data_IF_443264040444
#
_entry.id   IF_443264040444
#
_cell.length_a   1.000
_cell.length_b   1.000
_cell.length_c   1.000
_cell.angle_alpha   90.00
_cell.angle_beta   90.00
_cell.angle_gamma   90.00
#
_symmetry.space_group_name_H-M   'P 1'
#
loop_
_entity.id
_entity.type
_entity.pdbx_description
1 polymer ?
#
# COMPACT_ATOMS: atom_id res chain seq x y z
N UNK A 1 -3.16 -10.71 8.80
CA UNK A 1 -4.31 -10.70 8.03
C UNK A 1 -4.64 -9.10 7.83
N UNK A 2 -4.68 -8.74 6.93
CA UNK A 2 -5.39 -7.04 6.33
C UNK A 2 -5.08 -5.77 7.04
N UNK A 3 -4.20 -5.78 8.26
CA UNK A 3 -4.20 -4.11 8.99
C UNK A 3 -3.28 -3.81 8.22
N UNK A 4 -2.03 -4.25 7.85
CA UNK A 4 -0.69 -3.55 6.97
C UNK A 4 -1.38 -3.22 5.91
N UNK A 5 -2.15 -4.01 5.00
CA UNK A 5 -2.77 -3.29 3.83
C UNK A 5 -3.15 -1.91 3.44
N UNK A 6 -3.78 -1.31 4.76
CA UNK A 6 -4.21 0.21 5.50
C UNK A 6 -3.10 0.84 4.89
N UNK A 7 -1.62 0.60 5.57
CA UNK A 7 -0.26 1.23 5.85
C UNK A 7 0.34 1.67 4.51
N UNK A 8 -0.03 0.27 2.97
CA UNK A 8 0.49 0.35 2.33
C UNK A 8 -0.57 1.81 1.31
N UNK A 9 -1.95 1.93 1.63
CA UNK A 9 -3.00 2.39 0.86
C UNK A 9 -2.09 4.41 1.45
N UNK A 10 -1.96 4.40 2.71
CA UNK A 10 -1.81 5.55 3.43
C UNK A 10 -0.22 6.33 2.02
N UNK A 11 0.47 5.18 2.00
CA UNK A 11 2.15 5.05 1.34
C UNK A 11 1.03 5.82 -0.20
N UNK A 12 0.49 4.88 -0.51
CA UNK A 12 -0.03 5.16 -2.15
C UNK A 12 -0.98 6.60 -2.34
N UNK A 13 -1.34 6.94 -1.28
CA UNK A 13 -2.27 8.44 -0.99
C UNK A 13 -0.95 9.32 -0.81
N UNK A 14 -0.14 9.19 -0.39
CA UNK A 14 1.09 9.87 0.22
C UNK A 14 1.81 9.99 -1.51
N UNK A 15 2.11 8.86 -2.23
CA UNK A 15 2.54 9.35 -3.22
C UNK A 15 1.49 10.07 -4.74
N UNK A 16 -0.01 9.58 -4.39
CA UNK A 16 -0.97 10.70 -5.27
C UNK A 16 -0.33 12.07 -4.89
N UNK A 17 -0.66 12.46 -3.52
CA UNK A 17 -0.55 13.92 -2.96
C UNK A 17 0.36 14.46 -3.37
N UNK A 18 1.60 13.85 -3.30
CA UNK A 18 3.12 14.20 -3.48
C UNK A 18 2.69 14.54 -5.21
N UNK A 19 2.83 13.67 -6.27
CA UNK A 19 2.63 13.84 -7.34
C UNK A 19 1.86 15.21 -7.78
N UNK A 20 0.34 15.31 -6.97
CA UNK A 20 -0.64 16.01 -7.28
C UNK A 20 0.14 17.71 -6.93
N UNK A 21 0.44 17.49 -6.27
CA UNK A 21 1.57 18.89 -5.37
C UNK A 21 2.76 19.70 -6.35
N UNK A 22 3.58 18.29 -7.43
CA UNK A 22 4.89 19.28 -8.04
C UNK A 22 4.24 20.47 -8.87
N UNK A 23 3.05 20.69 -9.37
CA UNK A 23 2.90 21.86 -10.36
C UNK A 23 2.27 22.74 -9.43
N UNK A 24 2.10 22.55 -7.85
CA UNK A 24 1.85 23.90 -6.74
C UNK A 24 3.42 24.50 -6.85
N UNK A 25 2.66 26.10 -5.89
CA UNK A 25 3.68 26.54 -5.13
C UNK A 25 4.26 25.68 -4.19
N UNK A 26 5.31 26.41 -3.73
CA UNK A 26 6.59 25.74 -3.28
C UNK A 26 6.15 24.94 -1.79
N UNK A 27 5.47 26.05 -0.95
CA UNK A 27 5.17 25.25 0.59
C UNK A 27 4.01 24.03 -0.07
N UNK A 28 3.29 23.67 -0.55
CA UNK A 28 2.25 23.01 -0.69
C UNK A 28 3.11 21.73 -1.14
N UNK A 29 4.01 21.89 -2.26
CA UNK A 29 5.37 20.75 -2.63
C UNK A 29 5.80 20.27 -0.93
N UNK A 30 6.09 21.51 -0.49
CA UNK A 30 6.98 20.65 0.70
C UNK A 30 5.94 20.32 1.60
N UNK A 31 5.03 20.83 1.76
CA UNK A 31 4.20 19.97 2.52
C UNK A 31 3.81 18.42 2.53
N UNK A 32 3.49 18.01 1.20
CA UNK A 32 3.56 16.80 0.68
C UNK A 32 4.42 15.91 0.81
N UNK A 33 6.24 16.83 0.35
CA UNK A 33 6.93 16.14 1.08
C UNK A 33 7.62 15.64 2.56
N UNK A 34 6.69 16.57 3.32
CA UNK A 34 7.18 16.27 4.59
C UNK A 34 6.14 15.03 4.98
N UNK A 35 5.17 14.64 4.12
CA UNK A 35 4.36 13.51 4.70
C UNK A 35 4.93 12.47 5.17
N UNK A 36 6.13 11.97 4.44
CA UNK A 36 6.78 10.42 4.96
C UNK A 36 7.40 10.38 6.00
N UNK A 37 8.65 12.22 5.71
CA UNK A 37 9.01 12.04 6.58
C UNK A 37 8.40 12.26 8.50
N UNK A 38 7.58 13.14 8.29
CA UNK A 38 7.10 13.50 9.47
C UNK A 38 5.87 12.24 9.92
N UNK A 39 5.80 11.44 9.65
CA UNK A 39 4.85 9.65 9.85
C UNK A 39 6.02 9.32 10.59
N UNK A 40 7.86 9.21 10.01
CA UNK A 40 8.32 8.44 10.27
C UNK A 40 9.20 9.06 11.79
N UNK A 41 8.99 10.46 11.91
CA UNK A 41 9.13 11.25 13.46
C UNK A 41 8.02 10.66 14.32
N UNK A 42 6.64 10.40 13.82
CA UNK A 42 5.34 10.24 15.03
C UNK A 42 5.78 8.76 15.21
N UNK A 43 6.18 7.80 14.04
CA UNK A 43 6.40 6.26 14.69
C UNK A 43 7.76 6.35 15.46
N UNK A 44 8.67 7.24 15.37
CA UNK A 44 9.97 6.61 16.07
C UNK A 44 9.37 7.32 17.25
N UNK A 45 8.73 8.50 17.86
CA UNK A 45 7.87 8.13 19.22
C UNK A 45 7.14 7.90 19.86
N UNK A 46 6.88 6.98 18.80
CA UNK A 46 4.93 6.03 19.47
C UNK A 46 6.28 4.59 20.27
N UNK A 47 7.50 4.61 19.27
CA UNK A 47 8.66 3.24 19.54
C UNK A 47 9.29 3.85 20.92
N UNK A 48 9.42 5.03 20.99
CA UNK A 48 10.36 5.51 22.14
C UNK A 48 9.32 5.77 23.12
N UNK A 49 8.03 6.16 23.08
CA UNK A 49 6.95 6.06 24.24
C UNK A 49 6.81 4.46 25.04
N UNK A 50 6.52 3.36 24.01
CA UNK A 50 6.57 1.86 24.32
C UNK A 50 7.65 1.71 25.31
N UNK A 51 8.88 1.82 25.33
CA UNK A 51 10.28 1.74 25.77
C UNK A 51 9.98 2.49 27.58
N UNK A 52 8.95 3.07 27.66
CA UNK A 52 8.66 3.43 29.12
C UNK A 52 7.31 3.07 29.96
N UNK A 53 5.81 2.44 28.85
CA UNK A 53 4.54 2.10 29.18
C UNK A 53 5.01 0.59 29.44
N UNK A 54 5.90 0.36 28.57
CA UNK A 54 5.86 -1.54 28.57
C UNK A 54 4.49 -2.40 29.38
N UNK A 55 3.63 -1.58 28.35
CA UNK A 55 1.63 -2.46 28.80
C UNK A 55 1.95 -4.00 27.72
N UNK A 56 1.41 -4.80 28.75
CA UNK A 56 1.38 -5.89 28.11
C UNK A 56 -0.02 -6.56 27.20
N UNK A 57 0.38 -7.09 25.91
CA UNK A 57 -0.85 -7.43 25.14
C UNK A 57 -2.18 -7.88 25.15
N UNK A 58 -3.46 -7.69 25.09
CA UNK A 58 -4.30 -8.16 25.60
C UNK A 58 -4.30 -9.98 25.10
N UNK A 59 -3.46 -10.42 24.15
CA UNK A 59 -3.20 -11.23 23.67
C UNK A 59 -2.29 -12.81 24.59
N UNK A 60 -2.07 -11.92 25.39
CA UNK A 60 -1.67 -12.57 26.76
C UNK A 60 -2.07 -12.27 28.07
N UNK A 61 -2.26 -11.09 28.42
CA UNK A 61 -2.38 -10.97 29.67
C UNK A 61 -4.25 -11.00 30.39
N UNK A 62 -4.49 -11.00 29.31
CA UNK A 62 -6.57 -11.35 29.45
C UNK A 62 -6.73 -12.90 29.50
N UNK A 63 -6.31 -13.36 30.68
CA UNK A 63 -6.92 -14.64 31.00
C UNK A 63 -8.63 -14.56 30.78
N UNK A 64 -9.20 -15.89 29.98
CA UNK A 64 -10.21 -15.97 29.50
C UNK A 64 -10.97 -15.38 28.48
N UNK A 65 -10.09 -14.51 27.77
CA UNK A 65 -10.49 -13.96 26.51
C UNK A 65 -10.54 -14.64 25.10
N UNK A 66 -11.39 -14.07 24.38
CA UNK A 66 -11.37 -14.86 23.34
C UNK A 66 -9.75 -14.96 22.30
N UNK A 67 -9.75 -15.83 21.86
CA UNK A 67 -8.43 -15.61 21.08
C UNK A 67 -8.46 -14.65 19.98
N UNK A 68 -6.78 -14.26 20.25
CA UNK A 68 -6.50 -13.46 19.17
C UNK A 68 -6.81 -13.65 17.98
N UNK A 69 -7.54 -12.54 16.56
CA UNK A 69 -7.88 -13.19 15.07
C UNK A 69 -6.31 -12.85 14.80
N UNK A 70 -5.66 -12.13 14.99
CA UNK A 70 -4.20 -12.04 14.35
C UNK A 70 -2.91 -12.98 15.38
N UNK A 71 -2.25 -13.03 15.20
CA UNK A 71 -1.15 -13.92 16.04
C UNK A 71 -0.53 -12.50 16.67
N UNK A 72 -0.16 -13.35 18.37
CA UNK A 72 0.21 -12.22 19.23
C UNK A 72 1.99 -12.23 19.06
N UNK A 73 2.45 -10.50 18.49
CA UNK A 73 3.36 -9.72 18.44
C UNK A 73 4.60 -10.33 19.55
N UNK A 74 5.74 -10.61 19.07
CA UNK A 74 7.02 -11.51 20.39
C UNK A 74 6.72 -10.93 22.14
N UNK A 75 7.30 -11.08 22.14
CA UNK A 75 7.76 -10.77 23.93
C UNK A 75 8.73 -8.91 23.50
N UNK A 76 8.41 -8.57 24.43
CA UNK A 76 8.79 -6.95 24.03
C UNK A 76 8.54 -5.98 23.05
N UNK A 77 7.43 -6.41 22.10
CA UNK A 77 6.83 -5.89 21.28
C UNK A 77 5.56 -5.40 21.80
N UNK A 78 5.62 -3.77 23.02
CA UNK A 78 4.64 -4.00 23.65
C UNK A 78 3.29 -2.89 23.23
N UNK A 79 2.40 -3.38 23.43
CA UNK A 79 0.60 -2.78 23.61
C UNK A 79 0.94 -1.00 23.11
N UNK A 80 1.66 -0.27 23.72
CA UNK A 80 0.97 1.02 24.34
C UNK A 80 2.44 1.69 23.46
N UNK A 81 2.18 2.88 22.84
CA UNK A 81 0.49 2.89 22.26
C UNK A 81 1.23 2.26 20.85
N UNK A 82 -0.07 1.54 19.94
CA UNK A 82 -0.03 1.21 18.72
C UNK A 82 0.04 1.72 17.58
N UNK A 83 1.14 1.14 17.31
CA UNK A 83 2.37 1.86 16.10
C UNK A 83 1.26 1.68 14.78
N UNK A 84 0.27 0.73 14.31
CA UNK A 84 -0.88 0.94 13.30
C UNK A 84 -1.42 2.46 13.08
N UNK A 85 -2.13 2.34 14.67
CA UNK A 85 -2.78 3.98 15.01
C UNK A 85 -1.86 5.14 14.83
N UNK A 86 -0.65 5.34 15.29
CA UNK A 86 0.00 6.25 15.31
C UNK A 86 0.83 6.27 13.63
N UNK A 87 1.19 5.50 12.78
CA UNK A 87 1.30 5.65 11.91
C UNK A 87 0.17 6.30 11.09
N UNK A 88 -1.21 5.54 11.01
CA UNK A 88 -1.89 6.39 10.59
C UNK A 88 -2.46 7.67 11.24
N UNK A 89 -2.87 7.72 12.24
CA UNK A 89 -2.89 8.98 12.61
C UNK A 89 -1.80 10.39 12.19
N UNK A 90 -0.56 10.12 12.10
CA UNK A 90 0.17 10.90 11.53
C UNK A 90 0.37 10.75 9.78
N UNK A 91 0.03 9.77 8.90
CA UNK A 91 -0.59 10.16 7.50
C UNK A 91 -1.90 11.08 7.42
N UNK A 92 -2.36 10.23 8.21
CA UNK A 92 -3.88 11.15 7.92
C UNK A 92 -3.51 12.26 8.18
N UNK A 93 -3.30 13.17 9.20
CA UNK A 93 -2.65 14.40 9.41
C UNK A 93 -2.06 15.33 8.54
N UNK A 94 -1.39 14.43 8.29
CA UNK A 94 -0.17 14.94 7.19
C UNK A 94 -0.76 14.98 6.21
N UNK A 95 -1.06 14.43 5.40
CA UNK A 95 -2.51 14.12 3.97
C UNK A 95 -2.97 15.69 4.17
N UNK A 96 -3.53 15.79 5.46
CA UNK A 96 -4.75 16.41 5.43
C UNK A 96 -3.85 17.89 5.60
N UNK A 97 -2.91 18.42 6.52
CA UNK A 97 -2.15 19.58 6.32
C UNK A 97 -1.67 19.42 4.41
N UNK A 98 -1.16 18.50 3.98
CA UNK A 98 -1.07 18.73 2.66
C UNK A 98 -2.40 19.44 1.28
N UNK A 99 -3.37 18.59 1.70
CA UNK A 99 -4.51 18.79 0.79
C UNK A 99 -5.79 18.62 1.61
N UNK A 100 -6.49 19.26 2.59
CA UNK A 100 -7.16 19.41 3.30
C UNK A 100 -8.45 18.43 2.93
N UNK A 101 -8.92 18.39 1.85
CA UNK A 101 -10.21 17.68 0.77
C UNK A 101 -9.95 16.45 1.11
N UNK A 102 -8.68 15.68 1.34
CA UNK A 102 -8.16 14.30 1.43
C UNK A 102 -8.74 13.85 2.54
N UNK A 103 -8.62 14.87 3.56
CA UNK A 103 -9.34 14.47 5.42
C UNK A 103 -10.27 13.82 5.40
N UNK A 104 -11.43 13.88 4.29
CA UNK A 104 -12.68 13.83 4.54
C UNK A 104 -12.46 11.73 4.04
N UNK A 105 -11.43 11.37 3.66
CA UNK A 105 -11.15 9.94 2.91
C UNK A 105 -10.08 9.49 3.95
N UNK A 106 -9.19 10.25 4.89
CA UNK A 106 -7.68 9.49 5.22
C UNK A 106 -8.20 9.29 7.09
N UNK A 107 -9.00 10.51 7.15
CA UNK A 107 -9.59 10.41 8.83
C UNK A 107 -10.22 9.29 9.01
N UNK A 108 -11.32 9.10 8.13
CA UNK A 108 -11.89 7.80 8.36
C UNK A 108 -11.39 6.49 8.24
N UNK A 109 -10.66 6.65 7.58
CA UNK A 109 -9.85 4.95 7.02
C UNK A 109 -8.51 4.96 7.98
N UNK A 110 -7.90 6.42 8.85
CA UNK A 110 -7.22 5.90 10.13
C UNK A 110 -7.60 5.18 11.43
N UNK A 111 -8.99 6.07 11.22
CA UNK A 111 -9.90 5.60 12.45
C UNK A 111 -10.42 3.94 12.38
N UNK A 112 -10.38 3.61 11.20
CA UNK A 112 -10.84 2.13 10.96
C UNK A 112 -9.92 1.20 10.40
N UNK A 113 -8.71 1.61 10.38
CA UNK A 113 -7.19 0.91 10.57
C UNK A 113 -6.95 0.79 12.05
N UNK A 114 -6.86 1.84 12.87
CA UNK A 114 -6.75 1.81 14.39
C UNK A 114 -7.74 0.79 14.74
N UNK A 115 -9.00 1.27 14.66
CA UNK A 115 -10.41 -0.03 15.40
C UNK A 115 -10.04 -1.47 14.76
N UNK A 116 -9.56 -1.68 13.84
CA UNK A 116 -8.92 -3.06 12.90
C UNK A 116 -7.76 -3.58 14.35
N UNK A 117 -7.39 -3.07 14.93
CA UNK A 117 -6.18 -3.31 15.50
C UNK A 117 -6.66 -4.46 17.15
N UNK A 118 -7.46 -3.51 17.63
CA UNK A 118 -9.09 -3.84 18.42
C UNK A 118 -9.68 -5.04 18.00
N UNK A 119 -9.91 -5.25 17.03
CA UNK A 119 -11.07 -6.23 16.17
C UNK A 119 -10.18 -7.06 15.70
N UNK A 120 -8.90 -7.18 15.97
CA UNK A 120 -7.92 -8.66 16.07
C UNK A 120 -7.40 -8.61 16.97
N UNK A 121 -7.26 -8.08 18.22
CA UNK A 121 -7.12 -9.00 19.54
C UNK A 121 -6.01 -8.54 20.00
N UNK A 122 -5.43 -7.53 19.37
CA UNK A 122 -3.74 -7.48 19.99
C UNK A 122 -3.25 -6.40 20.28
N UNK A 123 -4.45 -5.39 20.52
CA UNK A 123 -4.10 -3.66 21.35
C UNK A 123 -5.60 -3.53 21.90
N UNK A 124 -5.49 -3.01 23.03
CA UNK A 124 -6.49 -2.36 24.15
C UNK A 124 -7.35 -1.41 23.07
N UNK A 125 -8.33 -0.40 22.89
CA UNK A 125 -8.66 0.51 22.79
C UNK A 125 -8.33 2.02 23.27
N UNK A 126 -7.88 2.23 24.50
CA UNK A 126 -6.94 3.04 24.95
C UNK A 126 -5.60 3.39 23.82
N UNK A 127 -5.09 2.05 23.67
CA UNK A 127 -3.72 2.15 22.58
C UNK A 127 -3.97 2.40 21.64
N UNK A 128 -4.98 2.39 20.80
CA UNK A 128 -5.07 2.92 19.53
C UNK A 128 -5.69 4.31 19.54
N UNK A 129 -6.85 4.69 20.41
CA UNK A 129 -6.82 5.85 20.81
C UNK A 129 -5.36 7.05 20.77
N UNK A 130 -4.62 6.51 21.84
CA UNK A 130 -3.19 6.75 22.02
C UNK A 130 -2.67 7.27 20.76
N UNK A 131 -2.44 6.11 20.27
CA UNK A 131 -1.38 5.95 19.24
C UNK A 131 -1.75 7.26 17.93
N UNK A 132 -3.04 7.10 17.48
CA UNK A 132 -3.92 8.25 16.02
C UNK A 132 -3.61 9.46 17.14
N UNK A 133 -3.80 10.32 18.49
CA UNK A 133 -3.55 11.33 18.70
C UNK A 133 -1.99 11.94 19.15
N UNK A 134 -1.02 10.50 19.11
CA UNK A 134 0.12 11.24 19.27
C UNK A 134 0.79 11.05 18.08
N UNK A 135 0.37 10.17 16.95
CA UNK A 135 0.49 10.07 15.64
C UNK A 135 0.56 11.80 15.22
N UNK A 136 -0.63 11.97 15.08
CA UNK A 136 -1.13 13.56 14.77
C UNK A 136 -0.67 14.44 15.31
N UNK A 137 -0.73 14.45 16.02
CA UNK A 137 -0.02 15.86 17.04
C UNK A 137 1.32 16.07 16.54
N UNK A 138 2.07 14.50 16.70
CA UNK A 138 4.06 14.56 16.77
C UNK A 138 3.73 14.91 15.34
N UNK A 139 3.50 14.84 14.10
CA UNK A 139 3.35 15.42 12.76
C UNK A 139 3.18 16.75 12.59
N UNK A 140 1.91 17.19 13.17
CA UNK A 140 1.40 18.35 13.34
C UNK A 140 2.47 19.34 13.75
N UNK A 141 3.12 19.01 14.95
CA UNK A 141 4.73 19.26 15.41
C UNK A 141 5.75 19.62 14.47
N UNK A 142 6.00 18.68 13.69
CA UNK A 142 7.39 18.35 12.74
C UNK A 142 6.82 19.22 11.87
N UNK A 143 5.85 18.34 11.07
CA UNK A 143 5.55 19.95 9.89
C UNK A 143 5.42 21.49 10.31
N UNK A 144 4.98 21.93 11.64
CA UNK A 144 4.96 23.07 11.48
C UNK A 144 6.50 23.86 12.11
N UNK A 145 7.06 23.06 12.40
CA UNK A 145 8.68 23.47 12.40
C UNK A 145 9.39 23.29 11.06
N UNK A 146 9.14 22.52 10.25
CA UNK A 146 10.13 22.15 9.08
C UNK A 146 9.40 22.80 7.71
N UNK A 147 8.38 23.25 7.80
CA UNK A 147 7.85 23.96 6.61
C UNK A 147 8.47 25.00 6.12
N UNK A 148 8.89 25.80 6.99
CA UNK A 148 9.72 27.20 6.32
C UNK A 148 10.84 26.84 5.34
N UNK A 149 11.43 26.19 6.59
CA UNK A 149 12.67 25.31 5.83
C UNK A 149 12.78 24.53 4.55
N UNK A 150 11.90 23.74 4.79
CA UNK A 150 11.51 23.11 3.31
C UNK A 150 10.97 23.65 2.11
N UNK A 151 9.89 24.66 2.46
CA UNK A 151 9.83 25.41 1.32
C UNK A 151 11.29 26.72 0.28
N UNK A 152 12.19 26.66 1.57
CA UNK A 152 13.02 27.33 0.89
C UNK A 152 13.98 26.56 -0.02
N UNK A 153 13.70 24.99 0.47
CA UNK A 153 14.50 23.99 -0.03
C UNK A 153 13.95 23.62 -1.37
N UNK A 154 12.61 23.53 -1.04
CA UNK A 154 11.80 23.25 -2.92
C UNK A 154 11.75 24.62 -3.81
N UNK A 155 12.11 25.36 -3.16
CA UNK A 155 12.61 26.45 -4.11
C UNK A 155 14.33 26.66 -4.59
N UNK A 156 15.22 26.12 -3.61
CA UNK A 156 16.24 26.10 -4.11
C UNK A 156 16.80 24.84 -5.11
N UNK A 157 16.12 23.78 -4.66
CA UNK A 157 15.72 23.21 -5.39
C UNK A 157 15.48 23.29 -6.88
N UNK A 158 14.25 23.68 -7.15
CA UNK A 158 13.64 24.36 -8.57
C UNK A 158 14.49 25.30 -9.63
N UNK A 159 15.59 25.89 -8.67
CA UNK A 159 16.62 26.67 -9.19
C UNK A 159 17.73 26.05 -9.65
N UNK A 160 18.07 24.59 -9.33
CA UNK A 160 19.53 24.29 -8.73
C UNK A 160 20.16 23.90 -10.02
N UNK A 161 19.34 24.36 -11.28
CA UNK A 161 19.76 23.37 -12.91
C UNK A 161 20.35 21.86 -12.73
N UNK A 162 19.61 21.07 -11.88
CA UNK A 162 19.60 19.77 -11.60
C UNK A 162 18.41 18.87 -12.02
N UNK A 163 18.72 18.16 -13.64
CA UNK A 163 17.38 17.82 -13.42
C UNK A 163 16.86 16.91 -12.44
N UNK A 164 17.26 16.46 -11.30
CA UNK A 164 17.25 15.25 -10.43
C UNK A 164 15.78 15.64 -9.09
N UNK A 165 16.71 17.25 -9.12
CA UNK A 165 16.03 18.39 -7.89
C UNK A 165 14.66 19.07 -8.47
N UNK A 166 14.84 18.96 -9.56
CA UNK A 166 13.65 19.67 -10.41
C UNK A 166 12.44 18.57 -10.54
N UNK A 167 12.96 17.50 -10.90
CA UNK A 167 11.89 16.72 -10.82
C UNK A 167 11.41 16.07 -9.45
N UNK A 168 12.17 15.77 -8.82
CA UNK A 168 11.83 15.90 -7.33
C UNK A 168 10.77 16.93 -6.82
N UNK A 169 11.14 17.96 -7.11
CA UNK A 169 10.40 19.42 -6.44
C UNK A 169 9.15 20.30 -7.71
N UNK A 170 9.34 19.22 -8.63
CA UNK A 170 8.27 19.47 -9.94
C UNK A 170 8.54 20.97 -10.37
N UNK A 171 8.33 21.13 -11.61
CA UNK A 171 7.67 21.95 -12.29
C UNK A 171 7.29 23.19 -11.81
N UNK A 172 6.58 23.56 -10.34
CA UNK A 172 6.26 24.91 -9.73
C UNK A 172 5.15 25.09 -10.71
N UNK A 173 4.49 26.35 -10.40
CA UNK A 173 3.73 27.27 -11.23
C UNK A 173 3.82 28.16 -12.47
N UNK A 174 5.20 27.88 -12.82
CA UNK A 174 6.15 29.06 -13.71
C UNK A 174 5.31 28.49 -15.13
N UNK A 175 5.14 26.52 -15.27
CA UNK A 175 5.01 25.75 -16.54
C UNK A 175 3.27 25.91 -16.59
N UNK A 176 2.62 26.28 -15.77
CA UNK A 176 1.11 26.47 -15.83
C UNK A 176 0.90 27.70 -16.60
N UNK A 177 1.61 28.60 -16.06
CA UNK A 177 1.62 30.14 -16.95
C UNK A 177 1.85 30.60 -18.18
N UNK A 178 2.50 29.13 -18.70
CA UNK A 178 3.17 29.30 -20.04
C UNK A 178 2.24 28.41 -20.28
N UNK A 179 1.55 27.44 -20.57
CA UNK A 179 0.95 26.83 -20.97
C UNK A 179 -0.71 27.21 -21.18
N UNK A 180 -1.21 28.29 -20.06
CA UNK A 180 -2.26 29.06 -20.32
C UNK A 180 -2.24 30.15 -21.18
N UNK A 181 -0.92 30.25 -20.95
CA UNK A 181 -0.86 32.11 -22.05
C UNK A 181 -1.57 31.81 -23.73
N UNK A 182 -3.03 31.79 -23.96
CA UNK A 182 -3.21 32.33 -25.23
C UNK A 182 -1.85 32.54 -26.51
N UNK A 183 -1.63 31.41 -27.23
CA UNK A 183 -0.44 32.15 -28.10
C UNK A 183 -0.98 33.42 -28.66
N UNK A 184 0.06 34.45 -28.90
CA UNK A 184 -0.28 35.94 -28.82
C UNK A 184 -0.27 36.04 -30.45
N UNK A 185 -1.76 36.35 -30.39
CA UNK A 185 -1.97 36.63 -31.60
C UNK A 185 -1.53 37.08 -32.73
N UNK A 186 -0.47 36.70 -33.25
CA UNK A 186 -0.13 37.57 -34.44
C UNK A 186 -0.76 37.91 -35.56
N UNK A 187 -1.20 39.18 -35.78
CA UNK A 187 -2.02 39.38 -37.00
C UNK A 187 -1.64 39.15 -38.08
N UNK A 188 -0.42 39.41 -38.11
CA UNK A 188 0.26 39.07 -39.98
C UNK A 188 0.54 37.72 -40.41
N UNK A 189 0.52 37.06 -38.90
CA UNK A 189 0.38 35.61 -39.79
C UNK A 189 -0.71 35.06 -39.48
N UNK A 190 -1.56 35.61 -39.53
CA UNK A 190 -3.12 35.39 -39.58
C UNK A 190 -3.86 36.21 -41.23
N UNK A 191 -2.91 36.71 -41.74
CA UNK A 191 -2.90 37.59 -42.77
C UNK A 191 -2.44 36.92 -43.86
N UNK A 192 -1.45 36.28 -43.74
CA UNK A 192 -0.46 35.24 -44.47
C UNK A 192 -1.85 34.62 -45.08
N UNK A 193 -1.70 33.55 -43.54
CA UNK A 193 -2.59 32.35 -43.68
C UNK A 193 -4.16 32.51 -44.80
N UNK A 194 -4.80 33.85 -44.59
CA UNK A 194 -5.98 34.43 -45.21
C UNK A 194 -5.27 34.62 -46.95
N UNK A 195 -4.50 35.21 -47.03
CA UNK A 195 -3.72 35.31 -48.56
C UNK A 195 -3.50 34.21 -49.02
N UNK A 196 -2.54 32.81 -48.26
CA UNK A 196 -2.22 32.06 -48.84
C UNK A 196 -3.42 30.92 -49.26
N UNK A 197 -4.77 30.70 -48.59
CA UNK A 197 -5.84 30.29 -48.99
C UNK A 197 -6.74 31.03 -50.00
N UNK A 198 -6.44 32.60 -50.40
CA UNK A 198 -7.10 32.80 -51.41
C UNK A 198 -6.13 32.26 -52.69
N UNK A 199 -4.66 32.04 -52.54
CA UNK A 199 -3.58 31.82 -53.86
C UNK A 199 -4.75 30.38 -54.22
N UNK A 200 -4.55 29.48 -52.95
CA UNK A 200 -4.91 28.26 -53.44
C UNK A 200 -6.35 28.17 -54.01
N UNK A 201 -6.92 29.14 -53.98
CA UNK A 201 -8.56 28.73 -54.44
C UNK A 201 -8.28 29.20 -56.05
N UNK A 202 -7.82 30.14 -56.05
CA UNK A 202 -7.19 30.85 -57.58
C UNK A 202 -6.18 29.51 -58.61
N UNK A 203 -5.43 28.93 -57.73
CA UNK A 203 -4.73 27.48 -58.96
C UNK A 203 -5.66 26.86 -59.19
N UNK A 204 -7.14 26.35 -58.58
CA UNK A 204 -7.92 25.37 -58.91
C UNK A 204 -8.72 25.55 -59.97
N UNK A 205 -8.70 27.06 -60.39
CA UNK A 205 -9.67 27.62 -60.95
C UNK A 205 -9.16 27.80 -62.42
N UNK A 206 -7.76 27.66 -62.68
CA UNK A 206 -6.77 27.60 -63.85
C UNK A 206 -6.49 26.56 -64.34
N UNK A 207 -7.19 25.26 -63.64
CA UNK A 207 -6.42 23.59 -64.09
C UNK A 207 -8.33 23.62 -64.39
N UNK A 208 -9.30 23.93 -64.73
CA UNK A 208 -10.75 23.32 -65.45
C UNK A 208 -11.23 23.84 -66.76
N UNK A 209 -9.81 24.13 -67.87
CA UNK A 209 -9.94 24.61 -69.06
C UNK A 209 -9.21 24.01 -70.40
N UNK A 210 -9.24 22.71 -70.98
CA UNK A 210 -8.86 22.57 -71.86
C UNK A 210 -9.30 21.16 -71.86
N UNK A 211 -10.64 20.60 -72.78
CA UNK A 211 -10.73 19.30 -73.03
C UNK A 211 -10.52 19.12 -74.91
N UNK A 212 -9.66 18.31 -75.49
CA UNK A 212 -9.17 18.80 -76.87
C UNK A 212 -10.67 17.59 -77.41
N UNK A 213 -11.83 17.18 -78.14
CA UNK A 213 -12.14 16.88 -78.91
C UNK A 213 -11.61 15.90 -79.44
N UNK A 214 -12.52 14.70 -79.37
CA UNK A 214 -11.80 13.03 -80.14
C UNK A 214 -13.43 13.09 -80.86
N UNK A 215 -12.34 12.20 -82.58
CA UNK A 215 -13.44 12.30 -83.92
C UNK A 215 -13.89 10.73 -83.65
N UNK A 216 -14.98 10.38 -84.52
CA UNK A 216 -15.88 9.31 -84.35
C UNK A 216 -15.51 8.00 -85.33
N UNK A 217 -15.83 7.50 -84.67
CA UNK A 217 -15.89 5.59 -85.30
C UNK A 217 -15.27 4.96 -86.11
N UNK A 218 -14.76 3.64 -85.91
CA UNK A 218 -14.76 2.54 -86.86
C UNK A 218 -15.34 1.44 -85.89
N UNK A 219 -15.62 0.01 -86.72
CA UNK A 219 -16.31 -1.24 -86.21
C UNK A 219 -15.51 -2.24 -85.48
N UNK A 220 -16.25 -2.91 -84.55
CA UNK A 220 -15.55 -3.93 -84.18
C UNK A 220 -15.24 -5.45 -85.06
N UNK A 221 -14.46 -6.22 -85.03
CA UNK A 221 -14.79 -7.33 -84.37
C UNK A 221 -14.15 -8.08 -83.75
N UNK A 222 -15.11 -9.17 -82.37
CA UNK A 222 -14.76 -10.42 -82.67
C UNK A 222 -13.95 -10.99 -81.67
N UNK A 223 -14.68 -11.91 -80.62
CA UNK A 223 -14.07 -13.19 -79.97
C UNK A 223 -13.37 -12.82 -78.83
N UNK A 224 -13.35 -13.59 -77.66
CA UNK A 224 -13.78 -14.60 -77.13
C UNK A 224 -12.90 -14.94 -75.98
N UNK A 225 -13.69 -15.78 -75.03
CA UNK A 225 -12.99 -16.59 -73.99
C UNK A 225 -11.84 -16.38 -73.30
N UNK A 226 -11.66 -16.27 -71.40
CA UNK A 226 -11.25 -17.03 -71.04
C UNK A 226 -10.26 -16.49 -70.01
N UNK A 227 -10.15 -16.54 -68.62
CA UNK A 227 -9.03 -17.07 -67.40
C UNK A 227 -7.90 -16.56 -66.90
N UNK A 228 -7.50 -16.58 -66.21
CA UNK A 228 -6.43 -16.86 -65.16
C UNK A 228 -4.79 -16.87 -65.31
N UNK A 229 -4.45 -15.47 -64.52
CA UNK A 229 -2.87 -15.94 -64.23
C UNK A 229 -2.77 -14.52 -64.13
N UNK A 230 -1.63 -15.22 -62.43
CA UNK A 230 -0.37 -14.64 -61.85
C UNK A 230 0.22 -13.17 -62.42
N UNK A 231 0.31 -12.54 -60.86
CA UNK A 231 1.59 -12.44 -60.10
C UNK A 231 2.93 -11.24 -60.73
N UNK A 232 3.48 -10.45 -60.59
CA UNK A 232 3.76 -10.37 -59.29
C UNK A 232 5.19 -8.71 -59.68
N UNK A 233 5.70 -8.23 -58.36
CA UNK A 233 6.34 -7.53 -58.21
C UNK A 233 6.39 -5.97 -58.23
N UNK A 234 6.77 -4.65 -57.71
CA UNK A 234 7.10 -4.80 -56.46
C UNK A 234 7.10 -3.19 -55.72
N UNK A 235 7.52 -2.66 -54.53
CA UNK A 235 8.40 -2.83 -54.10
C UNK A 235 8.08 -2.64 -52.62
N UNK A 236 8.73 -2.44 -51.30
CA UNK A 236 8.51 -2.53 -49.63
C UNK A 236 9.71 -1.89 -49.56
N UNK A 237 9.72 -1.13 -48.48
CA UNK A 237 10.30 -0.53 -47.27
C UNK A 237 9.71 -0.08 -45.69
N UNK A 238 9.78 -0.92 -45.04
CA UNK A 238 9.31 -0.55 -43.64
C UNK A 238 10.32 -1.26 -42.79
N UNK A 239 11.19 -0.21 -42.21
CA UNK A 239 12.42 -0.90 -41.09
C UNK A 239 11.47 -0.91 -39.95
N UNK A 240 12.11 -1.74 -39.18
CA UNK A 240 12.05 -2.03 -37.70
C UNK A 240 12.80 -2.98 -36.87
N UNK A 241 13.03 -2.69 -35.99
CA UNK A 241 13.90 -4.49 -35.11
C UNK A 241 14.62 -3.93 -34.09
N UNK A 242 14.49 -4.06 -32.41
CA UNK A 242 14.03 -5.85 -32.29
C UNK A 242 15.29 -6.26 -31.54
N UNK A 243 14.99 -6.60 -30.35
CA UNK A 243 15.84 -7.37 -29.42
C UNK A 243 15.48 -8.97 -29.70
N UNK A 244 16.48 -9.94 -29.73
CA UNK A 244 16.56 -11.26 -29.62
C UNK A 244 16.11 -12.00 -28.79
N UNK A 245 15.46 -13.26 -28.63
CA UNK A 245 15.82 -14.72 -28.30
C UNK A 245 16.29 -15.73 -29.08
N UNK A 246 17.02 -16.23 -28.55
CA UNK A 246 17.45 -17.42 -28.82
C UNK A 246 17.07 -18.86 -29.52
N UNK A 247 17.15 -19.28 -30.57
CA UNK A 247 16.15 -20.38 -31.29
C UNK A 247 17.19 -22.16 -31.42
N UNK A 248 16.87 -22.86 -31.38
CA UNK A 248 17.60 -23.84 -32.13
C UNK A 248 18.03 -23.98 -33.51
N UNK A 249 18.63 -24.70 -34.52
CA UNK A 249 19.09 -24.73 -36.25
C UNK A 249 17.60 -24.97 -36.57
N UNK A 250 16.48 -25.35 -35.91
CA UNK A 250 15.76 -25.70 -36.35
C UNK A 250 13.92 -24.62 -35.87
N UNK A 251 14.60 -23.64 -35.25
CA UNK A 251 13.69 -22.93 -34.66
C UNK A 251 12.62 -23.17 -33.95
N UNK A 252 13.11 -24.34 -32.95
CA UNK A 252 12.16 -24.83 -31.61
C UNK A 252 12.59 -23.77 -30.61
N UNK A 253 12.02 -23.75 -29.51
CA UNK A 253 12.08 -23.06 -28.08
C UNK A 253 13.19 -24.48 -27.70
N UNK A 254 14.42 -23.95 -26.67
CA UNK A 254 14.92 -24.63 -25.65
C UNK A 254 13.60 -24.88 -24.83
N UNK A 255 13.68 -26.62 -24.41
CA UNK A 255 13.14 -26.79 -23.42
C UNK A 255 13.52 -26.56 -22.20
N UNK A 256 13.19 -25.41 -21.16
CA UNK A 256 13.58 -25.54 -19.64
C UNK A 256 13.26 -26.67 -18.74
N UNK A 257 14.39 -27.58 -18.55
CA UNK A 257 14.89 -28.52 -18.05
C UNK A 257 14.82 -27.89 -16.84
N UNK A 258 13.35 -28.84 -15.99
CA UNK A 258 13.85 -28.70 -14.30
C UNK A 258 14.63 -29.23 -13.42
N UNK A 259 15.42 -28.43 -13.01
CA UNK A 259 16.63 -28.89 -11.94
C UNK A 259 16.15 -29.10 -10.46
N UNK A 260 15.48 -30.22 -9.84
CA UNK A 260 16.19 -30.48 -8.73
C UNK A 260 17.54 -31.13 -8.35
N UNK A 261 17.68 -30.66 -7.62
CA UNK A 261 18.75 -31.61 -6.80
C UNK A 261 18.09 -32.05 -5.00
N UNK A 262 18.33 -33.08 -4.57
CA UNK A 262 17.90 -33.58 -3.54
C UNK A 262 19.33 -33.17 -2.15
N UNK A 263 19.16 -33.87 -1.09
CA UNK A 263 19.78 -33.58 -0.07
C UNK A 263 20.20 -32.42 0.57
N UNK A 264 18.91 -32.59 1.58
CA UNK A 264 19.70 -31.58 3.19
C UNK A 264 18.71 -32.61 4.23
N UNK A 265 19.61 -33.19 4.98
CA UNK A 265 19.54 -33.59 6.44
C UNK A 265 19.37 -32.57 7.06
N UNK A 266 18.22 -32.65 8.26
CA UNK A 266 18.23 -31.86 9.22
C UNK A 266 19.30 -31.42 9.59
N UNK A 267 20.19 -30.14 9.75
CA UNK A 267 21.06 -29.36 11.28
C UNK A 267 20.53 -29.31 11.95
N UNK A 268 20.52 -29.80 13.11
CA UNK A 268 20.02 -29.54 14.34
C UNK A 268 20.69 -28.35 14.84
N UNK A 269 20.50 -27.29 15.17
CA UNK A 269 20.91 -25.87 15.75
C UNK A 269 21.40 -26.77 17.42
N UNK A 270 22.51 -26.60 17.91
CA UNK A 270 22.64 -26.44 19.59
C UNK A 270 22.24 -25.03 19.87
N UNK A 271 21.28 -25.34 21.14
CA UNK A 271 20.62 -24.53 21.74
C UNK A 271 21.74 -23.31 22.76
N UNK A 272 22.19 -22.29 22.34
CA UNK A 272 22.91 -21.45 22.66
C UNK A 272 22.70 -20.98 24.25
N UNK A 273 22.15 -21.75 25.10
CA UNK A 273 21.81 -21.70 26.90
C UNK A 273 22.03 -22.86 27.76
N UNK A 274 23.20 -23.54 26.74
CA UNK A 274 23.72 -24.88 27.94
C UNK A 274 24.98 -23.73 28.52
N UNK A 275 24.77 -23.00 29.64
CA UNK A 275 25.43 -23.16 30.92
C UNK A 275 25.35 -24.18 31.45
N UNK A 276 26.65 -24.38 32.05
CA UNK A 276 26.74 -25.42 33.43
C UNK A 276 26.06 -24.68 34.77
N UNK A 277 25.13 -24.97 35.11
CA UNK A 277 25.20 -24.43 36.80
C UNK A 277 25.82 -25.08 37.59
N UNK A 278 26.74 -24.10 38.01
CA UNK A 278 27.80 -24.43 39.63
C UNK A 278 26.94 -23.99 40.53
N UNK A 279 26.60 -24.90 41.11
CA UNK A 279 25.87 -25.34 41.76
C UNK A 279 26.33 -24.60 43.80
N UNK A 280 25.95 -23.59 44.09
CA UNK A 280 26.41 -23.40 45.48
C UNK A 280 25.76 -24.06 46.30
N UNK A 281 26.56 -24.95 47.18
CA UNK A 281 25.99 -25.49 48.32
C UNK A 281 25.39 -24.64 49.39
N UNK A 282 24.31 -24.81 49.78
CA UNK A 282 23.22 -24.45 50.48
C UNK A 282 24.09 -24.28 51.98
N UNK A 283 24.05 -24.31 53.10
CA UNK A 283 24.38 -24.33 53.91
C UNK A 283 22.83 -24.76 54.73
N UNK A 284 22.94 -25.91 55.22
CA UNK A 284 22.07 -26.71 55.82
C UNK A 284 21.73 -26.48 57.06
N UNK A 285 20.30 -25.57 57.37
CA UNK A 285 19.78 -25.27 58.47
C UNK A 285 18.95 -26.22 58.66
N UNK A 286 19.19 -27.01 59.87
CA UNK A 286 18.64 -27.54 60.69
C UNK A 286 17.24 -26.81 60.94
N UNK A 287 16.57 -27.40 61.32
CA UNK A 287 14.89 -26.85 62.26
C UNK A 287 15.01 -27.76 63.61
N UNK A 288 15.08 -27.04 64.65
CA UNK A 288 15.35 -27.72 65.81
C UNK A 288 13.85 -28.41 66.34
N UNK A 289 12.64 -28.47 65.80
CA UNK A 289 11.01 -28.61 66.15
C UNK A 289 10.76 -29.76 65.11
N UNK A 290 11.62 -30.66 64.66
CA UNK A 290 10.86 -32.03 64.51
C UNK A 290 11.10 -33.05 65.38
N UNK A 291 9.57 -33.53 66.37
CA UNK A 291 9.50 -34.08 66.68
C UNK A 291 8.05 -33.80 67.41
N UNK A 292 6.99 -34.14 66.90
CA UNK A 292 5.19 -35.40 66.97
C UNK A 292 4.31 -35.89 65.69
N UNK A 293 4.35 -36.94 65.48
CA UNK A 293 3.48 -37.44 64.44
C UNK A 293 1.95 -37.08 64.25
N UNK A 294 1.50 -37.07 63.41
CA UNK A 294 -0.16 -37.11 62.78
C UNK A 294 -0.36 -37.25 61.21
N UNK A 295 0.02 -37.78 60.89
CA UNK A 295 -0.71 -38.54 59.64
C UNK A 295 -1.97 -37.43 59.12
N UNK A 296 -1.80 -36.72 57.84
CA UNK A 296 -3.16 -35.92 57.55
C UNK A 296 -4.48 -36.48 57.03
N UNK A 297 -4.73 -36.16 57.72
CA UNK A 297 -6.82 -36.57 57.65
C UNK A 297 -7.19 -35.96 56.28
N UNK A 298 -7.98 -36.77 55.47
CA UNK A 298 -8.77 -36.85 54.15
C UNK A 298 -10.24 -35.61 54.64
N UNK A 299 -10.19 -34.38 54.04
CA UNK A 299 -11.30 -33.34 53.32
C UNK A 299 -12.58 -34.34 53.56
N UNK A 300 -13.65 -34.64 54.05
CA UNK A 300 -14.74 -34.88 53.97
C UNK A 300 -15.76 -33.92 53.76
N UNK A 301 -16.54 -33.82 52.68
CA UNK A 301 -17.94 -33.23 51.94
C UNK A 301 -18.46 -33.70 52.95
N UNK A 302 -19.57 -32.75 53.67
CA UNK A 302 -20.82 -32.98 54.44
C UNK A 302 -21.84 -32.50 53.38
N UNK A 303 -22.82 -33.16 52.63
CA UNK A 303 -23.89 -32.75 52.26
C UNK A 303 -24.69 -33.36 51.23
N UNK A 304 -24.71 -35.02 50.79
CA UNK A 304 -25.41 -35.72 50.57
C UNK A 304 -26.29 -36.88 51.61
N UNK A 305 -27.26 -36.43 51.94
CA UNK A 305 -28.21 -37.64 52.99
C UNK A 305 -28.71 -38.07 51.32
N UNK A 306 -29.38 -39.59 51.71
CA UNK A 306 -29.79 -39.89 50.66
C UNK A 306 -31.23 -40.82 50.88
N UNK A 307 -32.22 -40.76 49.61
CA UNK A 307 -33.57 -41.27 49.58
C UNK A 307 -33.48 -41.52 48.13
N UNK A 308 -33.25 -43.03 47.88
CA UNK A 308 -33.79 -43.09 46.37
C UNK A 308 -35.57 -43.77 46.70
N UNK A 309 -36.15 -43.71 45.71
CA UNK A 309 -37.22 -44.72 44.81
C UNK A 309 -37.37 -44.04 43.67
N UNK A 310 -37.11 -44.28 42.52
CA UNK A 310 -37.72 -44.46 41.32
C UNK A 310 -38.17 -45.65 40.97
N UNK A 311 -39.18 -45.82 41.48
CA UNK A 311 -40.46 -47.43 40.59
C UNK A 311 -41.89 -46.45 39.70
N UNK A 312 -41.10 -46.76 38.34
CA UNK A 312 -42.09 -46.32 37.73
C UNK A 312 -43.29 -47.37 37.30
N UNK A 313 -44.64 -46.84 37.67
CA UNK A 313 -45.45 -47.70 37.05
C UNK A 313 -47.02 -47.05 37.56
N UNK A 314 -47.99 -46.55 37.15
CA UNK A 314 -49.39 -47.32 36.89
C UNK A 314 -50.20 -45.77 37.43
N UNK A 315 -50.75 -44.85 36.16
CA UNK A 315 -51.96 -43.96 36.32
C UNK A 315 -53.19 -45.00 36.19
N UNK A 316 -53.89 -44.92 37.05
CA UNK A 316 -55.54 -45.09 36.78
C UNK A 316 -56.28 -44.63 37.77
N UNK A 317 -57.36 -43.98 37.24
CA UNK A 317 -58.37 -42.97 38.10
C UNK A 317 -59.72 -43.79 39.36
N UNK A 318 -59.54 -42.25 39.77
CA UNK A 318 -61.03 -42.20 40.73
C UNK A 318 -62.31 -42.69 40.29
N UNK A 319 -63.00 -43.25 40.90
CA UNK A 319 -64.49 -43.27 41.75
C UNK A 319 -64.31 -44.23 42.76
N UNK A 320 -64.84 -44.07 44.05
CA UNK A 320 -66.76 -43.21 44.05
C UNK A 320 -67.36 -43.67 43.81
N UNK A 321 -67.51 -44.58 44.67
CA UNK A 321 -69.19 -45.50 45.02
C UNK A 321 -68.74 -46.74 46.29
#
# INVERSE_FOLDING_TARGET
>A
IGTDAGLFLFVALGVVVWWRSRPAGARTMALAALVPVGTAFGYVVSETLKTFVQEERPCRAVVGAAASIAECPAYGDWSFPSNHAAIAGAFAMALALAWRRIAWVTMPLAVLMAFSRVFVGVHYPHDVAAGLVVGALMVVLFVRLLTGPATKLVETMRTSGSAAANWLAGPGEAERGEADREPERDPQRDERRAQAAQASHAGHAAHAGHAPEAPAAAPEPGYGYGHQGRQAAGQAEQYGYGQGGQYDQYGRPFPQQSRQPADQAPYADPDPYSTPYNTPQSPSLTDPYAGQGGAPQQWQDPGQDPQGDWGRQGATYRHGG
#
